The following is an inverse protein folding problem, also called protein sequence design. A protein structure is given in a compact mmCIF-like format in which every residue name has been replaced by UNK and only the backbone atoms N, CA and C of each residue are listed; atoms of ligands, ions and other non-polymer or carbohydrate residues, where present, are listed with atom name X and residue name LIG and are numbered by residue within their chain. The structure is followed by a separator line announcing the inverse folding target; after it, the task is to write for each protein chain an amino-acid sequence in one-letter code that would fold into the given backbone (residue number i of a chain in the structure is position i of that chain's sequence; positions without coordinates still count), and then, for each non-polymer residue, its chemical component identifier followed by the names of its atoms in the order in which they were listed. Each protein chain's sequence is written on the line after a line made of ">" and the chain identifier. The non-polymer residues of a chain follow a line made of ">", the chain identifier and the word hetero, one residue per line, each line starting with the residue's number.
data_IF_409081790931
#
_entry.id   IF_409081790931
#
_cell.length_a   1.000
_cell.length_b   1.000
_cell.length_c   1.000
_cell.angle_alpha   90.00
_cell.angle_beta   90.00
_cell.angle_gamma   90.00
#
_symmetry.space_group_name_H-M   'P 1'
#
loop_
_entity.id
_entity.type
_entity.pdbx_description
1 polymer ?
#
# COMPACT_ATOMS: atom_id res chain seq x y z
N UNK A 1 -29.21 -85.13 -53.05
CA UNK A 1 -29.37 -83.88 -51.91
C UNK A 1 -28.11 -83.22 -50.77
N UNK A 2 -27.72 -84.40 -50.31
CA UNK A 2 -26.53 -84.21 -49.08
C UNK A 2 -25.38 -83.26 -49.62
N UNK A 3 -24.97 -83.36 -50.99
CA UNK A 3 -24.12 -82.53 -51.01
C UNK A 3 -23.88 -81.12 -51.30
N UNK A 4 -25.00 -80.32 -51.73
CA UNK A 4 -25.24 -79.12 -51.57
C UNK A 4 -25.71 -78.46 -50.30
N UNK A 5 -25.89 -79.38 -49.17
CA UNK A 5 -26.16 -79.02 -47.67
C UNK A 5 -24.53 -78.84 -47.32
N UNK A 6 -23.80 -79.85 -47.46
CA UNK A 6 -22.80 -79.95 -46.81
C UNK A 6 -22.05 -78.40 -47.82
N UNK A 7 -21.59 -78.05 -48.56
CA UNK A 7 -21.24 -77.27 -49.83
C UNK A 7 -21.62 -76.05 -49.09
N UNK A 8 -22.89 -75.72 -48.82
CA UNK A 8 -23.26 -74.32 -47.98
C UNK A 8 -23.30 -74.14 -46.42
N UNK A 9 -22.95 -75.55 -45.47
CA UNK A 9 -22.51 -75.09 -44.47
C UNK A 9 -20.91 -74.69 -44.08
N UNK A 10 -20.11 -75.60 -45.75
CA UNK A 10 -18.78 -74.75 -45.55
C UNK A 10 -18.61 -73.74 -45.95
N UNK A 11 -19.41 -72.98 -46.88
CA UNK A 11 -19.29 -71.76 -47.54
C UNK A 11 -19.83 -70.67 -46.53
N UNK A 12 -20.67 -70.76 -45.75
CA UNK A 12 -21.36 -70.20 -44.55
C UNK A 12 -20.98 -70.22 -43.26
N UNK A 13 -20.89 -70.98 -43.23
CA UNK A 13 -20.64 -71.55 -41.51
C UNK A 13 -21.49 -72.65 -41.24
N UNK A 14 -21.58 -73.21 -40.12
CA UNK A 14 -23.00 -73.24 -39.08
C UNK A 14 -24.06 -72.34 -38.92
N UNK A 15 -25.31 -72.58 -39.28
CA UNK A 15 -25.94 -70.55 -38.86
C UNK A 15 -26.03 -70.61 -37.37
N UNK A 16 -25.24 -71.48 -36.29
CA UNK A 16 -25.80 -71.26 -34.91
C UNK A 16 -24.27 -70.70 -34.70
N UNK A 17 -23.23 -70.61 -34.99
CA UNK A 17 -21.86 -70.52 -35.26
C UNK A 17 -22.20 -68.61 -35.97
N UNK A 18 -23.16 -68.86 -37.05
CA UNK A 18 -22.72 -66.96 -37.77
C UNK A 18 -23.95 -66.50 -36.47
N UNK A 19 -25.26 -66.95 -35.99
CA UNK A 19 -25.62 -66.28 -34.76
C UNK A 19 -24.92 -65.43 -34.01
N UNK A 20 -23.95 -67.16 -33.41
CA UNK A 20 -23.20 -66.71 -32.07
C UNK A 20 -21.98 -65.35 -32.50
N UNK A 21 -21.53 -65.60 -33.95
CA UNK A 21 -20.61 -64.40 -34.70
C UNK A 21 -21.32 -62.99 -34.09
N UNK A 22 -22.40 -63.24 -34.86
CA UNK A 22 -23.15 -61.60 -34.79
C UNK A 22 -23.53 -61.07 -33.56
N UNK A 23 -23.91 -62.49 -32.48
CA UNK A 23 -24.67 -61.81 -31.02
C UNK A 23 -23.24 -61.01 -30.15
N UNK A 24 -22.22 -62.47 -30.39
CA UNK A 24 -20.79 -61.51 -29.99
C UNK A 24 -20.21 -60.27 -30.49
N UNK A 25 -20.39 -59.72 -31.74
CA UNK A 25 -20.60 -58.42 -32.59
C UNK A 25 -21.11 -56.86 -31.80
N UNK A 26 -22.64 -57.87 -31.58
CA UNK A 26 -23.64 -56.87 -30.63
C UNK A 26 -22.74 -56.29 -29.60
N UNK A 27 -22.98 -57.20 -28.45
CA UNK A 27 -22.11 -57.22 -27.31
C UNK A 27 -20.70 -56.15 -27.12
N UNK A 28 -19.73 -56.58 -28.48
CA UNK A 28 -19.00 -55.32 -28.42
C UNK A 28 -19.24 -54.34 -28.60
N UNK A 29 -20.40 -54.19 -29.92
CA UNK A 29 -20.35 -52.82 -30.21
C UNK A 29 -21.26 -52.06 -28.33
N UNK A 30 -22.07 -53.00 -27.85
CA UNK A 30 -22.90 -52.20 -26.43
C UNK A 30 -21.63 -51.65 -25.59
N UNK A 31 -20.98 -52.89 -25.67
CA UNK A 31 -19.55 -52.44 -24.67
C UNK A 31 -18.49 -51.04 -24.73
N UNK A 32 -18.57 -51.46 -25.90
CA UNK A 32 -17.18 -50.55 -26.55
C UNK A 32 -17.85 -48.61 -26.46
N UNK A 33 -19.15 -48.93 -26.69
CA UNK A 33 -20.61 -47.57 -26.97
C UNK A 33 -20.47 -47.16 -24.98
N UNK A 34 -20.34 -48.31 -24.33
CA UNK A 34 -20.53 -47.86 -23.01
C UNK A 34 -19.25 -47.49 -22.00
N UNK A 35 -18.64 -47.98 -22.55
CA UNK A 35 -16.53 -47.74 -22.03
C UNK A 35 -16.55 -46.27 -22.45
N UNK A 36 -16.75 -46.01 -23.66
CA UNK A 36 -16.75 -44.20 -24.32
C UNK A 36 -17.45 -42.94 -23.59
N UNK A 37 -18.87 -44.07 -22.76
CA UNK A 37 -19.56 -43.10 -22.43
C UNK A 37 -19.31 -42.46 -20.97
N UNK A 38 -18.72 -43.75 -20.48
CA UNK A 38 -18.12 -43.36 -19.17
C UNK A 38 -16.92 -42.69 -18.82
N UNK A 39 -16.02 -43.11 -19.95
CA UNK A 39 -14.77 -42.40 -20.38
C UNK A 39 -15.02 -40.73 -20.36
N UNK A 40 -16.22 -40.75 -21.53
CA UNK A 40 -16.61 -38.97 -21.14
C UNK A 40 -17.29 -38.47 -20.23
N UNK A 41 -17.85 -39.04 -19.13
CA UNK A 41 -18.48 -38.50 -17.99
C UNK A 41 -17.22 -38.77 -16.86
N UNK A 42 -16.37 -39.80 -16.89
CA UNK A 42 -15.08 -39.25 -16.04
C UNK A 42 -14.53 -38.20 -16.39
N UNK A 43 -14.17 -37.82 -17.38
CA UNK A 43 -13.28 -36.09 -18.11
C UNK A 43 -14.13 -35.18 -17.37
N UNK A 44 -15.33 -35.18 -17.62
CA UNK A 44 -16.25 -34.07 -17.24
C UNK A 44 -15.93 -34.27 -15.85
N UNK A 45 -16.41 -34.91 -14.82
CA UNK A 45 -16.15 -35.12 -12.89
C UNK A 45 -14.52 -34.63 -12.89
N UNK A 46 -13.24 -35.26 -13.49
CA UNK A 46 -11.84 -34.95 -13.23
C UNK A 46 -12.00 -33.55 -13.81
N UNK A 47 -12.50 -32.63 -14.63
CA UNK A 47 -12.48 -30.98 -14.75
C UNK A 47 -13.12 -30.81 -13.89
N UNK A 48 -14.61 -30.60 -13.36
CA UNK A 48 -15.04 -29.92 -12.38
C UNK A 48 -14.33 -29.86 -10.81
N UNK A 49 -13.28 -31.08 -10.76
CA UNK A 49 -13.06 -31.64 -9.62
C UNK A 49 -11.51 -31.00 -9.43
N UNK A 50 -10.88 -30.48 -10.36
CA UNK A 50 -9.20 -30.18 -10.55
C UNK A 50 -9.89 -28.23 -10.64
N UNK A 51 -11.28 -27.67 -11.44
CA UNK A 51 -11.99 -26.24 -11.15
C UNK A 51 -11.67 -25.98 -9.84
N UNK A 52 -12.71 -26.95 -8.87
CA UNK A 52 -13.03 -26.68 -7.52
C UNK A 52 -11.65 -26.83 -7.07
N UNK A 53 -10.72 -27.58 -7.15
CA UNK A 53 -9.34 -27.35 -6.41
C UNK A 53 -8.63 -26.12 -6.65
N UNK A 54 -9.08 -25.79 -7.87
CA UNK A 54 -7.90 -24.37 -8.21
C UNK A 54 -8.88 -23.26 -7.19
N UNK A 55 -10.02 -23.17 -7.59
CA UNK A 55 -11.67 -22.42 -6.96
C UNK A 55 -11.20 -22.20 -5.53
N UNK A 56 -10.98 -23.10 -4.85
CA UNK A 56 -10.65 -23.75 -3.00
C UNK A 56 -8.98 -22.75 -2.41
N UNK A 57 -8.28 -23.35 -3.44
CA UNK A 57 -7.25 -22.71 -3.44
C UNK A 57 -7.17 -21.09 -3.11
N UNK A 58 -7.32 -20.75 -4.34
CA UNK A 58 -7.35 -18.94 -4.45
C UNK A 58 -8.08 -18.16 -3.32
N UNK A 59 -9.61 -18.99 -3.10
CA UNK A 59 -9.94 -18.64 -2.07
C UNK A 59 -9.22 -18.50 -0.59
N UNK A 60 -8.77 -19.47 -0.59
CA UNK A 60 -7.50 -19.77 0.47
C UNK A 60 -6.52 -18.51 0.44
N UNK A 61 -6.21 -18.44 -0.56
CA UNK A 61 -4.87 -17.09 -0.84
C UNK A 61 -5.33 -16.05 -0.31
N UNK A 62 -6.94 -15.34 -1.15
CA UNK A 62 -7.74 -14.58 -0.58
C UNK A 62 -7.53 -14.34 0.77
N UNK A 63 -8.01 -15.64 1.48
CA UNK A 63 -8.60 -15.14 2.99
C UNK A 63 -7.06 -15.08 3.78
N UNK A 64 -6.05 -15.45 3.39
CA UNK A 64 -4.46 -15.03 3.88
C UNK A 64 -4.54 -13.77 4.02
N UNK A 65 -4.20 -13.20 2.62
CA UNK A 65 -3.74 -12.06 2.51
C UNK A 65 -5.29 -11.09 3.29
N UNK A 66 -6.40 -11.26 3.51
CA UNK A 66 -7.41 -10.27 4.05
C UNK A 66 -6.43 -10.37 6.13
N UNK A 67 -5.82 -11.14 6.12
CA UNK A 67 -5.97 -11.38 7.39
C UNK A 67 -4.23 -10.51 7.45
N UNK A 68 -3.24 -11.25 6.53
CA UNK A 68 -2.37 -9.95 6.50
C UNK A 68 -2.62 -8.44 6.73
N UNK A 69 -3.66 -8.01 5.61
CA UNK A 69 -4.08 -6.81 5.77
C UNK A 69 -4.77 -6.57 7.16
N UNK A 70 -5.59 -7.27 7.71
CA UNK A 70 -5.62 -7.11 9.15
C UNK A 70 -4.61 -6.70 10.23
N UNK A 71 -4.01 -7.49 9.94
CA UNK A 71 -2.39 -7.50 10.87
C UNK A 71 -1.54 -5.90 10.62
N UNK A 72 -1.51 -5.85 9.53
CA UNK A 72 -0.78 -4.15 8.99
C UNK A 72 -1.93 -3.09 9.21
N UNK A 73 -3.05 -3.21 9.68
CA UNK A 73 -3.71 -1.83 9.67
C UNK A 73 -3.94 -2.06 11.21
N UNK A 74 -3.69 -2.76 11.87
CA UNK A 74 -3.52 -3.13 13.39
C UNK A 74 -2.31 -2.57 13.87
N UNK A 75 -0.93 -2.60 13.17
CA UNK A 75 -0.06 -2.47 13.46
C UNK A 75 0.19 -0.32 13.58
N UNK A 76 0.18 -0.29 12.16
CA UNK A 76 -0.17 1.39 11.55
C UNK A 76 -1.11 1.90 12.41
N UNK A 77 -2.26 1.90 13.00
CA UNK A 77 -3.39 2.14 14.21
C UNK A 77 -2.28 2.07 15.09
N UNK A 78 -1.78 0.96 15.96
CA UNK A 78 -0.70 1.35 17.18
C UNK A 78 0.19 2.25 16.85
N UNK A 79 0.98 2.00 16.20
CA UNK A 79 1.98 2.91 15.73
C UNK A 79 1.89 4.62 15.73
N UNK A 80 0.64 5.35 15.23
CA UNK A 80 -0.06 6.06 14.97
C UNK A 80 -0.65 6.42 16.42
N UNK A 81 -0.83 5.70 16.95
CA UNK A 81 -1.86 6.00 18.73
C UNK A 81 -0.19 6.39 19.06
N UNK A 82 1.03 5.71 19.25
CA UNK A 82 2.20 5.99 19.85
C UNK A 82 2.60 7.55 19.18
N UNK A 83 2.23 8.04 17.86
CA UNK A 83 3.00 8.90 17.53
C UNK A 83 2.11 10.21 18.17
N UNK A 84 1.33 10.12 18.18
CA UNK A 84 -0.14 11.08 18.75
C UNK A 84 -0.10 11.07 20.14
N UNK A 85 0.23 10.03 21.38
CA UNK A 85 0.55 10.11 22.15
C UNK A 85 1.71 10.76 22.60
N UNK A 86 2.95 11.03 22.17
CA UNK A 86 4.65 11.44 21.91
C UNK A 86 3.91 12.79 21.59
N UNK A 87 3.44 13.40 20.58
CA UNK A 87 3.06 14.65 19.89
C UNK A 87 2.17 15.42 20.74
N UNK A 88 1.29 14.52 21.80
CA UNK A 88 0.19 15.19 22.68
C UNK A 88 1.34 15.44 24.07
N UNK A 89 1.92 14.49 24.17
CA UNK A 89 3.20 14.60 25.95
C UNK A 89 4.07 15.98 25.30
N UNK A 90 4.66 16.15 24.55
CA UNK A 90 5.53 17.07 23.38
C UNK A 90 4.55 18.61 23.81
N UNK A 91 3.50 18.62 23.10
CA UNK A 91 2.56 19.57 23.12
C UNK A 91 2.18 20.23 25.12
N UNK A 92 2.14 19.52 26.07
CA UNK A 92 1.70 19.59 27.53
C UNK A 92 3.07 19.89 27.51
N UNK A 93 4.25 19.68 26.94
CA UNK A 93 5.28 19.51 27.82
C UNK A 93 5.84 21.69 27.64
N UNK A 94 5.06 22.11 26.24
CA UNK A 94 5.15 23.07 25.52
C UNK A 94 4.16 24.65 26.59
N UNK A 95 2.99 23.91 27.15
CA UNK A 95 1.89 24.53 28.03
C UNK A 95 2.65 24.69 29.09
N UNK A 96 3.59 24.05 29.89
CA UNK A 96 4.38 24.30 31.00
C UNK A 96 5.92 25.54 30.75
N UNK A 97 6.38 25.84 29.80
CA UNK A 97 6.99 26.51 29.95
C UNK A 97 6.51 28.27 29.57
N UNK A 98 7.75 28.63 30.31
CA UNK A 98 7.42 30.53 30.39
C UNK A 98 7.07 30.99 29.22
N UNK A 99 6.44 31.99 29.25
CA UNK A 99 5.60 32.38 28.05
C UNK A 99 6.63 33.17 27.54
N UNK A 100 7.70 33.40 27.37
CA UNK A 100 9.22 34.14 26.91
C UNK A 100 9.88 32.98 26.36
N UNK A 101 9.70 31.62 25.97
CA UNK A 101 9.96 31.29 25.17
C UNK A 101 9.81 31.00 24.17
N UNK A 102 10.55 31.24 22.52
CA UNK A 102 10.65 31.01 21.00
C UNK A 102 10.94 29.85 20.84
N UNK A 103 10.38 29.05 20.03
CA UNK A 103 10.93 27.82 19.16
C UNK A 103 11.39 28.09 18.21
N UNK A 104 12.20 27.47 17.60
CA UNK A 104 13.22 28.14 16.16
C UNK A 104 12.44 27.42 14.77
N UNK A 105 11.68 28.44 13.79
CA UNK A 105 10.39 28.24 13.27
C UNK A 105 11.14 26.88 11.59
N UNK A 106 12.66 26.33 12.08
CA UNK A 106 13.31 26.03 11.01
C UNK A 106 12.99 24.05 11.57
N UNK A 107 13.04 23.88 12.86
CA UNK A 107 12.83 22.90 13.56
C UNK A 107 11.98 22.52 14.50
N UNK A 108 11.00 23.37 14.90
CA UNK A 108 9.78 22.97 15.47
C UNK A 108 9.83 22.70 16.84
N UNK A 109 11.00 22.27 17.27
CA UNK A 109 11.28 21.68 18.48
C UNK A 109 12.09 22.17 19.98
N UNK A 110 13.45 23.11 18.75
CA UNK A 110 13.80 24.00 20.10
C UNK A 110 14.18 24.69 20.16
N UNK A 111 14.22 25.76 21.36
CA UNK A 111 13.96 27.06 22.17
C UNK A 111 15.67 27.66 21.30
N UNK A 112 14.88 29.07 20.66
CA UNK A 112 16.20 29.67 20.14
C UNK A 112 16.91 30.58 21.34
N UNK A 113 18.13 30.40 20.83
CA UNK A 113 18.55 31.16 22.00
C UNK A 113 19.17 32.89 21.54
N UNK A 114 19.18 34.07 22.07
CA UNK A 114 19.63 35.51 21.24
C UNK A 114 20.97 35.38 22.26
N UNK A 115 21.96 35.68 21.37
CA UNK A 115 23.19 36.50 22.17
C UNK A 115 22.66 37.98 21.93
N UNK A 116 22.72 38.98 22.76
CA UNK A 116 22.65 40.43 22.52
C UNK A 116 24.09 40.91 22.04
N UNK A 117 24.63 40.46 22.33
CA UNK A 117 25.83 40.87 22.22
C UNK A 117 26.91 40.43 21.04
N UNK A 118 26.59 39.39 20.53
CA UNK A 118 26.65 38.94 19.04
C UNK A 118 25.79 39.23 18.31
N UNK A 119 24.68 39.99 18.22
CA UNK A 119 23.26 39.76 17.58
C UNK A 119 23.15 38.76 16.86
N UNK A 120 23.19 37.63 17.43
CA UNK A 120 22.75 36.37 17.17
C UNK A 120 21.63 35.27 17.34
N UNK A 121 21.35 34.93 16.52
CA UNK A 121 20.14 34.08 16.86
C UNK A 121 20.45 32.56 16.85
N UNK A 122 21.29 31.53 17.61
CA UNK A 122 21.19 29.99 17.24
C UNK A 122 20.36 29.10 18.05
N UNK A 123 20.27 27.98 17.37
CA UNK A 123 19.42 27.01 17.65
C UNK A 123 20.27 25.51 17.93
N UNK A 124 19.83 24.42 18.42
CA UNK A 124 20.52 23.25 18.02
C UNK A 124 20.41 22.71 17.58
N UNK A 125 20.00 22.81 16.48
CA UNK A 125 19.49 22.04 15.58
C UNK A 125 20.60 22.50 13.88
N UNK A 126 21.72 23.53 14.40
CA UNK A 126 22.32 24.01 13.91
C UNK A 126 22.21 25.64 12.82
N UNK A 127 21.18 26.18 13.18
CA UNK A 127 20.69 27.20 12.54
C UNK A 127 21.45 28.34 13.41
N UNK A 128 21.68 29.07 12.76
CA UNK A 128 22.50 30.54 13.08
C UNK A 128 22.03 31.88 12.45
N UNK A 129 21.33 32.28 12.92
CA UNK A 129 20.64 33.60 12.36
C UNK A 129 21.04 35.10 12.51
N UNK A 130 21.12 35.89 11.89
CA UNK A 130 21.69 37.30 12.10
C UNK A 130 20.81 37.95 12.75
N UNK A 131 20.10 39.00 13.84
CA UNK A 131 19.13 39.53 14.48
C UNK A 131 19.17 40.43 15.18
N UNK A 132 19.00 41.55 15.24
CA UNK A 132 19.47 43.21 16.18
C UNK A 132 18.33 43.14 17.32
N UNK A 133 17.27 42.67 16.92
CA UNK A 133 16.21 42.69 17.69
C UNK A 133 15.79 41.71 18.93
N UNK A 134 14.91 41.66 19.84
CA UNK A 134 14.84 41.03 20.93
C UNK A 134 13.85 40.15 20.70
N UNK A 135 14.05 38.59 21.77
CA UNK A 135 13.32 37.28 21.12
C UNK A 135 11.99 37.78 20.58
N UNK A 136 11.36 38.35 21.63
CA UNK A 136 9.86 38.86 21.81
C UNK A 136 9.70 39.07 20.51
N UNK A 137 10.34 40.71 19.70
CA UNK A 137 10.39 40.95 18.66
C UNK A 137 10.14 40.21 17.72
N UNK A 138 11.10 39.10 17.83
CA UNK A 138 11.54 37.96 16.68
C UNK A 138 10.51 36.85 16.17
N UNK A 139 9.57 36.79 17.66
CA UNK A 139 8.45 35.65 18.02
C UNK A 139 7.10 36.70 17.32
N UNK A 140 7.22 37.86 17.51
CA UNK A 140 5.77 38.74 16.80
C UNK A 140 6.13 38.63 15.40
N UNK A 141 7.45 39.06 14.94
CA UNK A 141 7.70 38.76 13.20
C UNK A 141 6.98 37.90 13.15
N UNK A 142 7.46 36.27 13.52
CA UNK A 142 7.07 34.97 12.85
C UNK A 142 5.56 34.52 12.81
N UNK A 143 4.77 35.18 13.84
CA UNK A 143 3.75 35.35 13.87
C UNK A 143 2.86 35.89 13.44
N UNK A 144 3.09 36.97 13.10
CA UNK A 144 2.59 38.41 12.15
C UNK A 144 2.71 37.75 11.02
N UNK A 145 3.78 37.60 10.64
CA UNK A 145 4.24 36.72 9.30
C UNK A 145 3.38 35.64 8.58
N UNK A 146 3.12 34.71 9.34
CA UNK A 146 1.91 33.51 9.83
C UNK A 146 0.04 34.09 9.79
N UNK A 147 0.14 34.89 10.16
CA UNK A 147 -1.03 35.78 10.29
C UNK A 147 -1.29 36.63 9.17
N UNK A 148 -0.59 36.98 8.15
CA UNK A 148 -0.84 38.11 7.28
C UNK A 148 -0.89 36.75 5.88
N UNK A 149 -0.36 36.06 6.38
CA UNK A 149 -0.53 34.69 5.12
C UNK A 149 -1.83 33.74 5.39
N UNK A 150 -2.16 33.59 6.58
CA UNK A 150 -3.66 33.00 6.70
C UNK A 150 -4.85 34.10 6.62
N UNK A 151 -4.74 35.11 6.48
CA UNK A 151 -5.78 35.66 5.93
C UNK A 151 -6.30 35.66 4.62
N UNK A 152 -5.45 34.95 3.60
CA UNK A 152 -5.41 34.81 2.33
C UNK A 152 -5.54 34.14 1.52
N UNK A 153 -4.83 32.48 2.52
CA UNK A 153 -4.43 30.88 2.01
C UNK A 153 -4.40 30.04 3.10
N UNK A 154 -5.23 29.10 3.19
CA UNK A 154 -5.69 28.18 4.16
C UNK A 154 -4.52 26.82 4.02
N UNK A 155 -3.16 26.93 3.23
CA UNK A 155 -2.08 26.65 2.93
C UNK A 155 -1.60 26.64 4.44
N UNK A 156 -0.79 25.51 4.67
CA UNK A 156 0.70 26.17 5.55
C UNK A 156 1.86 26.20 5.26
N UNK A 157 2.39 27.82 5.62
CA UNK A 157 3.20 28.57 5.27
C UNK A 157 4.90 27.67 6.15
N UNK A 158 5.82 27.77 4.99
CA UNK A 158 7.26 27.00 5.36
C UNK A 158 7.90 28.19 5.32
N UNK A 159 9.18 27.57 6.52
CA UNK A 159 10.53 28.94 6.90
C UNK A 159 10.54 27.78 6.22
N UNK A 160 12.12 28.30 6.02
CA UNK A 160 13.81 27.63 5.03
C UNK A 160 14.56 28.93 5.46
N UNK A 161 15.90 28.34 5.58
CA UNK A 161 17.46 28.95 5.46
C UNK A 161 17.96 28.72 3.63
N UNK A 162 18.22 30.08 3.45
CA UNK A 162 19.16 30.25 2.38
C UNK A 162 20.92 30.64 3.35
N UNK A 163 21.63 29.97 2.56
CA UNK A 163 23.06 30.40 3.08
C UNK A 163 23.94 31.39 2.38
N UNK A 164 24.06 32.52 3.01
CA UNK A 164 24.45 33.83 2.38
C UNK A 164 26.27 33.92 2.19
N UNK A 165 26.61 33.66 1.20
CA UNK A 165 28.22 33.63 0.80
C UNK A 165 29.00 34.50 1.79
N UNK A 166 30.00 33.90 2.18
CA UNK A 166 31.42 34.42 3.17
C UNK A 166 31.10 34.72 4.49
N UNK A 167 29.55 34.05 4.74
CA UNK A 167 29.33 34.17 6.03
C UNK A 167 28.39 33.05 7.11
N UNK A 168 28.85 33.17 7.96
CA UNK A 168 28.22 31.80 9.26
C UNK A 168 27.17 31.76 9.50
N UNK A 169 26.60 32.31 9.08
CA UNK A 169 24.91 33.26 9.56
C UNK A 169 23.81 32.98 8.14
N UNK A 170 23.01 31.91 8.35
CA UNK A 170 22.05 31.61 7.20
C UNK A 170 20.75 33.22 7.66
N UNK A 171 19.76 33.31 5.69
CA UNK A 171 18.84 34.05 5.75
C UNK A 171 17.11 32.95 6.12
N UNK A 172 16.62 33.85 7.27
CA UNK A 172 15.62 32.92 7.20
C UNK A 172 14.25 33.67 6.05
N UNK A 173 13.60 33.00 5.20
CA UNK A 173 12.79 33.08 4.67
C UNK A 173 11.54 32.28 5.26
N UNK A 174 10.45 32.91 4.38
CA UNK A 174 9.33 32.27 4.37
C UNK A 174 8.43 32.30 3.01
N UNK A 175 7.28 31.12 2.53
CA UNK A 175 7.03 30.77 1.12
C UNK A 175 5.52 29.99 1.16
N UNK A 176 5.08 30.25 0.93
CA UNK A 176 3.95 29.06 0.80
C UNK A 176 4.01 28.54 -0.97
N UNK A 177 3.66 26.88 -0.93
CA UNK A 177 3.52 26.25 -2.11
C UNK A 177 2.38 26.71 -2.55
N UNK A 178 0.84 27.00 -2.12
CA UNK A 178 -0.11 27.04 -2.71
C UNK A 178 -0.98 28.74 -3.08
N UNK A 179 0.44 29.37 -2.91
CA UNK A 179 -0.25 31.02 -2.82
C UNK A 179 1.77 31.52 -3.12
N UNK A 180 1.03 32.91 -4.22
CA UNK A 180 2.55 33.53 -4.58
C UNK A 180 3.17 34.16 -3.12
N UNK A 181 2.70 33.92 -1.85
CA UNK A 181 3.45 34.74 -0.76
C UNK A 181 4.74 34.21 -0.65
N UNK A 182 5.71 34.94 -0.50
CA UNK A 182 7.09 34.85 -0.40
C UNK A 182 7.46 36.15 1.01
N UNK A 183 8.00 35.98 1.45
CA UNK A 183 8.90 36.75 2.85
C UNK A 183 9.94 36.40 3.06
N UNK A 184 11.31 37.46 3.24
CA UNK A 184 12.40 37.43 3.91
C UNK A 184 11.95 38.11 4.95
N UNK A 185 12.74 37.67 6.51
CA UNK A 185 12.58 37.84 7.42
C UNK A 185 13.87 38.15 8.41
N UNK A 186 15.02 38.27 7.97
CA UNK A 186 16.14 38.55 8.54
C UNK A 186 17.12 39.04 7.19
N UNK A 187 16.56 39.65 6.54
CA UNK A 187 17.84 40.64 5.94
C UNK A 187 18.38 41.53 6.51
#
# INVERSE_FOLDING_TARGET
>A
MRSKEAARRFKYGSPKLVDLMREKCRIRIKEARNDQFLKKRNIIQEEKSFLESIVREELSELEHDIALQELIYKELMQDTEQWLFYERAENYLIDTYETDTVFCPICEHNVLQLDTLAKRLSCTCGVMLRYDGSLEAFSTLVTDTIAQHAMRCTNNIQFFTEPIVDVEYVQLNAFCLGCEFYRDLTS
#
